data_IF_865409177375
#
_entry.id   IF_865409177375
#
_cell.length_a   1.000
_cell.length_b   1.000
_cell.length_c   1.000
_cell.angle_alpha   90.00
_cell.angle_beta   90.00
_cell.angle_gamma   90.00
#
_symmetry.space_group_name_H-M   'P 1'
#
loop_
_entity.id
_entity.type
_entity.pdbx_description
1 polymer ?
#
# COMPACT_ATOMS: atom_id res chain seq x y z
N UNK A 1 -19.91 16.96 -91.48
CA UNK A 1 -19.43 16.83 -90.15
C UNK A 1 -18.42 16.92 -89.69
N UNK A 2 -17.94 18.08 -89.24
CA UNK A 2 -15.93 17.87 -89.32
C UNK A 2 -15.96 17.66 -87.74
N UNK A 3 -14.89 16.48 -87.96
CA UNK A 3 -14.21 15.74 -86.92
C UNK A 3 -13.59 16.32 -85.86
N UNK A 4 -13.43 17.46 -86.10
CA UNK A 4 -12.62 18.76 -85.29
C UNK A 4 -13.97 19.28 -84.44
N UNK A 5 -14.90 19.57 -84.58
CA UNK A 5 -16.06 19.81 -83.85
C UNK A 5 -16.22 19.15 -82.89
N UNK A 6 -16.49 17.99 -83.16
CA UNK A 6 -16.75 16.80 -82.11
C UNK A 6 -15.95 16.39 -81.30
N UNK A 7 -14.62 16.57 -81.31
CA UNK A 7 -13.05 16.63 -80.84
C UNK A 7 -13.19 17.79 -79.47
N UNK A 8 -13.94 18.90 -80.13
CA UNK A 8 -13.49 20.31 -79.45
C UNK A 8 -14.48 20.60 -78.21
N UNK A 9 -16.14 19.82 -78.67
CA UNK A 9 -17.01 19.78 -77.81
C UNK A 9 -16.67 18.71 -76.66
N UNK A 10 -16.23 17.50 -77.09
CA UNK A 10 -16.01 16.56 -76.25
C UNK A 10 -14.71 16.92 -75.13
N UNK A 11 -13.82 17.43 -75.67
CA UNK A 11 -12.77 18.54 -74.64
C UNK A 11 -13.64 19.32 -73.97
N UNK A 12 -14.26 19.87 -74.18
CA UNK A 12 -15.00 20.90 -73.47
C UNK A 12 -15.58 20.60 -72.30
N UNK A 13 -16.53 19.50 -72.69
CA UNK A 13 -17.25 18.68 -71.64
C UNK A 13 -16.66 17.96 -70.75
N UNK A 14 -15.35 17.73 -71.29
CA UNK A 14 -14.48 16.46 -70.17
C UNK A 14 -14.13 17.49 -69.45
N UNK A 15 -13.78 18.78 -69.83
CA UNK A 15 -12.39 19.93 -69.03
C UNK A 15 -13.88 20.48 -67.80
N UNK A 16 -15.10 20.71 -68.08
CA UNK A 16 -16.43 20.86 -67.47
C UNK A 16 -16.28 20.05 -66.21
N UNK A 17 -16.61 18.47 -66.72
CA UNK A 17 -17.07 17.67 -65.83
C UNK A 17 -15.69 17.68 -64.26
N UNK A 18 -14.57 17.63 -64.81
CA UNK A 18 -13.10 17.53 -64.14
C UNK A 18 -13.28 18.58 -63.47
N UNK A 19 -13.43 19.65 -63.45
CA UNK A 19 -13.72 21.39 -63.01
C UNK A 19 -14.62 20.80 -61.43
N UNK A 20 -15.62 20.60 -62.34
CA UNK A 20 -16.84 20.17 -61.38
C UNK A 20 -16.53 19.33 -60.59
N UNK A 21 -15.68 18.23 -60.62
CA UNK A 21 -15.72 17.02 -59.76
C UNK A 21 -14.21 17.66 -58.67
N UNK A 22 -13.67 17.91 -59.09
CA UNK A 22 -12.85 18.78 -58.35
C UNK A 22 -13.17 19.61 -57.46
N UNK A 23 -13.78 20.73 -57.76
CA UNK A 23 -14.91 21.95 -56.92
C UNK A 23 -15.78 20.99 -56.01
N UNK A 24 -16.07 19.82 -56.24
CA UNK A 24 -16.99 18.88 -55.64
C UNK A 24 -16.43 18.70 -54.35
N UNK A 25 -15.53 17.46 -54.80
CA UNK A 25 -14.23 16.87 -54.21
C UNK A 25 -13.72 17.74 -53.17
N UNK A 26 -13.13 19.15 -53.24
CA UNK A 26 -12.94 20.50 -52.86
C UNK A 26 -13.49 20.72 -51.46
N UNK A 27 -14.61 20.69 -52.11
CA UNK A 27 -15.85 21.29 -51.16
C UNK A 27 -16.13 20.16 -49.82
N UNK A 28 -16.09 19.16 -50.41
CA UNK A 28 -16.15 17.37 -49.34
C UNK A 28 -15.31 17.56 -48.39
N UNK A 29 -14.21 17.62 -49.02
CA UNK A 29 -12.89 17.79 -47.86
C UNK A 29 -13.06 18.80 -46.45
N UNK A 30 -13.44 20.14 -47.03
CA UNK A 30 -13.56 21.44 -46.53
C UNK A 30 -14.60 20.82 -45.11
N UNK A 31 -15.24 20.72 -45.48
CA UNK A 31 -16.46 20.13 -44.78
C UNK A 31 -16.30 19.08 -43.88
N UNK A 32 -15.61 18.21 -44.50
CA UNK A 32 -15.43 17.27 -43.42
C UNK A 32 -14.31 17.63 -42.52
N UNK A 33 -12.97 18.33 -42.76
CA UNK A 33 -12.04 19.39 -42.16
C UNK A 33 -12.53 19.77 -40.74
N UNK A 34 -13.71 20.74 -41.92
CA UNK A 34 -14.44 21.92 -40.43
C UNK A 34 -15.64 20.99 -39.07
N UNK A 35 -15.97 19.87 -39.93
CA UNK A 35 -16.73 18.73 -38.79
C UNK A 35 -15.22 18.22 -38.02
N UNK A 36 -14.43 17.72 -38.77
CA UNK A 36 -13.64 17.54 -37.77
C UNK A 36 -12.90 18.33 -36.71
N UNK A 37 -12.59 19.81 -37.19
CA UNK A 37 -12.10 20.59 -36.28
C UNK A 37 -13.26 20.81 -34.69
N UNK A 38 -14.56 21.14 -35.39
CA UNK A 38 -15.31 20.94 -34.23
C UNK A 38 -15.98 19.65 -33.45
N UNK A 39 -15.22 18.70 -33.91
CA UNK A 39 -15.49 17.47 -33.28
C UNK A 39 -13.98 17.55 -32.51
N UNK A 40 -12.41 18.13 -32.65
CA UNK A 40 -11.48 18.19 -32.26
C UNK A 40 -12.16 19.40 -31.24
N UNK A 41 -12.63 20.43 -31.24
CA UNK A 41 -12.69 21.91 -30.06
C UNK A 41 -13.60 21.04 -28.72
N UNK A 42 -14.63 20.21 -29.65
CA UNK A 42 -15.24 19.46 -28.46
C UNK A 42 -14.82 18.52 -27.79
N UNK A 43 -14.34 17.89 -28.10
CA UNK A 43 -13.17 17.14 -27.68
C UNK A 43 -12.02 17.86 -26.50
N UNK A 44 -11.54 18.68 -26.68
CA UNK A 44 -10.80 19.32 -26.54
C UNK A 44 -11.46 20.40 -25.31
N UNK A 45 -12.90 20.99 -25.40
CA UNK A 45 -13.34 20.86 -24.23
C UNK A 45 -13.90 20.12 -23.19
N UNK A 46 -14.50 19.15 -23.62
CA UNK A 46 -14.45 17.66 -22.77
C UNK A 46 -13.47 17.56 -22.01
N UNK A 47 -12.31 17.22 -22.52
CA UNK A 47 -11.04 16.86 -22.01
C UNK A 47 -10.98 18.00 -21.01
N UNK A 48 -11.19 19.06 -21.26
CA UNK A 48 -10.78 20.54 -19.98
C UNK A 48 -11.76 20.44 -18.70
N UNK A 49 -12.65 20.05 -19.25
CA UNK A 49 -13.99 20.16 -18.50
C UNK A 49 -13.43 19.11 -16.86
N UNK A 50 -13.25 17.63 -18.07
CA UNK A 50 -12.96 16.41 -17.07
C UNK A 50 -11.79 17.01 -16.30
N UNK A 51 -10.57 17.54 -16.84
CA UNK A 51 -9.25 18.04 -15.94
C UNK A 51 -9.80 18.61 -14.73
N UNK A 52 -10.20 19.99 -15.24
CA UNK A 52 -10.89 21.18 -14.06
C UNK A 52 -11.61 19.77 -12.80
N UNK A 53 -12.48 19.26 -13.38
CA UNK A 53 -13.24 18.66 -12.30
C UNK A 53 -12.12 17.72 -11.30
N UNK A 54 -11.46 16.49 -11.97
CA UNK A 54 -10.25 16.07 -11.03
C UNK A 54 -9.49 16.73 -10.60
N UNK A 55 -8.74 17.91 -11.08
CA UNK A 55 -7.34 18.84 -10.41
C UNK A 55 -8.65 19.31 -9.28
N UNK A 56 -9.91 20.13 -9.14
CA UNK A 56 -11.00 20.73 -7.74
C UNK A 56 -10.88 19.14 -6.88
N UNK A 57 -11.08 18.47 -7.37
CA UNK A 57 -11.29 17.00 -6.30
C UNK A 57 -10.23 16.07 -5.66
N UNK A 58 -8.50 16.25 -6.56
CA UNK A 58 -7.54 16.19 -6.20
C UNK A 58 -6.70 17.54 -4.91
N UNK A 59 -7.30 18.66 -5.31
CA UNK A 59 -7.12 19.32 -3.92
C UNK A 59 -7.85 19.44 -3.00
N UNK A 60 -9.33 19.13 -3.18
CA UNK A 60 -9.84 18.83 -2.10
C UNK A 60 -9.39 17.71 -1.31
N UNK A 61 -9.02 16.40 -1.72
CA UNK A 61 -8.69 15.48 -1.22
C UNK A 61 -7.13 15.56 -0.38
N UNK A 62 -6.13 16.41 -1.41
CA UNK A 62 -4.86 16.94 -0.28
C UNK A 62 -5.27 17.88 0.89
N UNK A 63 -6.24 18.93 0.85
CA UNK A 63 -6.69 19.60 1.53
C UNK A 63 -7.16 18.83 3.08
N UNK A 64 -8.08 17.96 2.63
CA UNK A 64 -8.52 16.66 4.07
C UNK A 64 -7.43 15.73 4.40
N UNK A 65 -6.43 15.68 3.55
CA UNK A 65 -5.14 14.84 3.48
C UNK A 65 -4.44 15.62 4.93
N UNK A 66 -4.23 16.82 4.43
CA UNK A 66 -3.17 18.11 4.97
C UNK A 66 -4.14 18.10 6.42
N UNK A 67 -4.94 17.88 6.91
CA UNK A 67 -5.70 18.32 8.10
C UNK A 67 -5.43 17.40 9.09
N UNK A 68 -5.61 16.46 8.38
CA UNK A 68 -5.45 14.72 9.21
C UNK A 68 -4.13 14.63 9.37
N UNK A 69 -3.17 14.97 8.36
CA UNK A 69 -1.34 15.20 8.96
C UNK A 69 -1.39 15.99 10.30
N UNK A 70 -2.12 16.99 10.32
CA UNK A 70 -1.64 18.19 11.16
C UNK A 70 -2.56 17.62 12.42
N UNK A 71 -3.36 16.83 12.57
CA UNK A 71 -4.39 16.25 13.74
C UNK A 71 -3.25 15.28 14.02
N UNK A 72 -2.31 14.63 13.43
CA UNK A 72 -1.70 13.22 13.79
C UNK A 72 -0.43 13.78 13.96
N UNK A 73 0.10 14.48 13.56
CA UNK A 73 1.21 15.71 14.19
C UNK A 73 1.41 16.21 15.48
N UNK A 74 -0.26 16.72 15.83
CA UNK A 74 -0.12 17.09 17.25
C UNK A 74 -0.55 15.87 18.33
N UNK A 75 -1.13 15.06 17.76
CA UNK A 75 -1.00 13.36 18.92
C UNK A 75 0.03 13.11 18.63
N UNK A 76 1.02 12.79 18.16
CA UNK A 76 2.79 12.62 18.06
C UNK A 76 3.08 13.94 18.83
N UNK A 77 3.10 14.49 19.11
CA UNK A 77 3.58 15.64 19.85
C UNK A 77 3.18 15.34 21.20
N UNK A 78 1.39 15.81 21.64
CA UNK A 78 1.29 15.25 22.98
C UNK A 78 1.98 13.56 23.48
N UNK A 79 1.80 12.49 22.60
CA UNK A 79 2.19 11.35 23.11
C UNK A 79 4.21 11.46 23.43
N UNK A 80 4.37 12.26 22.46
CA UNK A 80 6.09 12.52 22.75
C UNK A 80 5.93 13.56 24.26
N UNK A 81 5.60 14.81 24.45
CA UNK A 81 5.52 15.21 25.89
C UNK A 81 5.15 14.41 26.96
N UNK A 82 4.09 13.16 26.46
CA UNK A 82 3.88 12.40 27.80
C UNK A 82 5.14 11.43 28.09
N UNK A 83 6.04 10.71 26.98
CA UNK A 83 6.62 10.03 27.00
C UNK A 83 8.15 10.80 27.74
N UNK A 84 8.26 12.41 26.99
CA UNK A 84 9.39 13.01 28.00
C UNK A 84 8.74 12.81 29.58
N UNK A 85 7.74 12.99 30.10
CA UNK A 85 7.25 13.09 31.50
C UNK A 85 7.68 11.70 31.69
N UNK A 86 7.41 10.97 31.06
CA UNK A 86 7.52 9.64 31.65
C UNK A 86 8.74 9.32 31.82
N UNK A 87 10.02 10.00 31.08
CA UNK A 87 10.98 9.39 30.82
C UNK A 87 12.41 10.04 31.78
N UNK A 88 11.51 11.75 32.26
CA UNK A 88 12.19 12.13 32.92
C UNK A 88 11.77 11.60 34.21
N UNK A 89 10.71 10.96 34.59
CA UNK A 89 10.24 10.49 35.76
C UNK A 89 10.87 9.16 36.24
N UNK A 90 11.42 8.58 35.06
CA UNK A 90 12.66 7.81 35.06
C UNK A 90 14.05 7.61 35.09
N UNK A 91 14.47 8.97 34.85
CA UNK A 91 15.56 9.26 34.58
C UNK A 91 16.25 9.66 36.53
N UNK A 92 15.33 9.75 37.22
CA UNK A 92 15.87 10.18 38.67
C UNK A 92 15.80 8.80 39.10
N UNK A 93 15.75 7.66 38.45
CA UNK A 93 16.06 6.15 38.41
C UNK A 93 17.51 6.00 37.89
N UNK A 94 18.24 6.41 37.15
CA UNK A 94 19.16 6.26 36.48
C UNK A 94 20.67 6.08 37.62
N UNK A 95 20.89 5.15 38.32
CA UNK A 95 21.96 4.68 38.33
C UNK A 95 21.63 2.97 39.62
N UNK A 96 21.28 2.44 39.07
CA UNK A 96 21.30 0.91 39.82
C UNK A 96 21.58 -0.25 38.70
N UNK A 97 23.16 -0.60 38.61
CA UNK A 97 23.89 -1.76 37.52
C UNK A 97 22.86 -2.76 38.46
N UNK A 98 22.84 -3.71 37.56
CA UNK A 98 22.30 -4.89 37.60
C UNK A 98 21.82 -5.49 38.94
N UNK A 99 20.80 -5.77 38.74
CA UNK A 99 19.95 -6.89 39.89
C UNK A 99 18.92 -7.55 38.84
N UNK A 100 19.25 -8.56 38.11
CA UNK A 100 18.20 -9.84 38.16
C UNK A 100 17.63 -9.79 39.56
N UNK A 101 16.39 -9.67 39.86
CA UNK A 101 15.15 -10.13 40.48
C UNK A 101 13.83 -9.19 40.81
N UNK A 102 13.75 -7.88 40.82
CA UNK A 102 12.18 -7.59 41.07
C UNK A 102 11.70 -6.40 40.24
N UNK A 103 11.21 -7.75 38.86
CA UNK A 103 9.84 -7.18 37.81
C UNK A 103 8.68 -7.51 38.41
N UNK A 104 8.48 -8.06 39.69
CA UNK A 104 7.40 -8.60 40.46
C UNK A 104 7.02 -7.53 41.28
N UNK A 105 8.59 -7.18 41.85
CA UNK A 105 7.98 -5.87 42.73
C UNK A 105 7.46 -4.28 42.07
N UNK A 106 7.63 -3.96 41.09
CA UNK A 106 6.81 -2.59 40.23
C UNK A 106 5.24 -2.90 40.35
N UNK A 107 4.64 -4.17 39.61
CA UNK A 107 3.60 -4.30 39.98
C UNK A 107 2.61 -4.03 40.82
N UNK A 108 3.29 -4.98 41.98
CA UNK A 108 2.91 -4.86 43.49
C UNK A 108 3.07 -3.50 44.09
N UNK A 109 4.01 -2.56 44.25
CA UNK A 109 3.93 -1.66 44.55
C UNK A 109 2.45 -0.86 43.64
N UNK A 110 2.51 -0.96 42.11
CA UNK A 110 1.27 -0.37 41.87
C UNK A 110 0.07 -0.23 42.20
N UNK A 111 -0.63 -1.73 42.05
CA UNK A 111 -1.43 -2.05 43.26
C UNK A 111 -1.40 -1.50 44.66
N UNK A 112 -0.33 -1.29 45.31
CA UNK A 112 -0.78 -0.60 46.66
C UNK A 112 -0.58 0.48 46.84
N UNK A 113 0.16 1.74 45.92
CA UNK A 113 0.18 2.98 45.74
C UNK A 113 -0.59 3.73 45.04
N UNK A 114 -0.77 2.72 43.71
CA UNK A 114 -1.38 3.76 42.59
C UNK A 114 -2.59 2.86 42.06
N UNK A 115 -3.95 2.38 42.67
CA UNK A 115 -4.68 1.02 42.02
C UNK A 115 -5.13 1.56 40.93
N UNK A 116 -5.27 2.73 40.48
CA UNK A 116 -5.72 3.24 39.32
C UNK A 116 -4.88 3.02 38.16
N UNK A 117 -3.80 3.66 38.56
CA UNK A 117 -2.80 2.97 36.86
C UNK A 117 -2.88 1.74 36.88
N UNK A 118 -2.50 0.63 38.07
CA UNK A 118 -2.54 -0.60 37.98
C UNK A 118 -3.50 -1.28 37.49
N UNK A 119 -4.80 -0.90 37.51
CA UNK A 119 -5.90 -1.26 36.73
C UNK A 119 -5.38 -1.11 35.33
N UNK A 120 -5.28 0.35 34.89
CA UNK A 120 -5.32 0.83 33.74
C UNK A 120 -3.81 0.30 32.82
N UNK A 121 -3.03 0.00 33.11
CA UNK A 121 -1.76 -0.89 32.85
C UNK A 121 -1.93 -2.17 32.59
N UNK A 122 -3.23 -3.38 33.43
CA UNK A 122 -4.03 -4.36 33.24
C UNK A 122 -4.80 -4.49 32.02
N UNK A 123 -5.20 -3.26 31.80
CA UNK A 123 -6.46 -3.48 30.74
C UNK A 123 -5.58 -3.04 29.05
N UNK A 124 -4.66 -1.92 29.62
CA UNK A 124 -3.75 -2.42 28.02
C UNK A 124 -2.98 -3.22 27.36
N UNK A 125 -2.42 -4.79 28.72
CA UNK A 125 -2.25 -5.26 28.72
C UNK A 125 -3.22 -6.76 27.90
N UNK A 126 -4.37 -6.57 28.37
CA UNK A 126 -5.18 -7.90 28.29
C UNK A 126 -5.82 -6.80 26.46
N UNK A 127 -6.14 -6.07 26.29
CA UNK A 127 -6.03 -5.23 25.06
C UNK A 127 -5.13 -5.82 24.44
N UNK A 128 -4.19 -5.47 24.34
CA UNK A 128 -2.73 -5.78 23.01
C UNK A 128 -2.66 -7.83 23.27
N UNK A 129 -3.38 -8.08 24.50
CA UNK A 129 -3.10 -9.90 23.81
C UNK A 129 -4.17 -10.36 23.31
N UNK A 130 -5.76 -9.38 23.59
CA UNK A 130 -6.85 -9.64 23.00
C UNK A 130 -6.35 -9.38 21.43
N UNK A 131 -6.08 -8.25 21.31
CA UNK A 131 -5.56 -7.63 19.77
C UNK A 131 -4.40 -8.83 18.82
N UNK A 132 -3.50 -9.33 19.63
CA UNK A 132 -2.97 -10.35 19.31
C UNK A 132 -3.35 -11.79 18.90
N UNK A 133 -4.55 -12.52 19.49
CA UNK A 133 -5.26 -13.69 19.05
C UNK A 133 -5.94 -13.21 17.87
N UNK A 134 -6.68 -12.09 17.93
CA UNK A 134 -7.80 -11.63 16.85
C UNK A 134 -6.85 -11.41 15.56
N UNK A 135 -6.00 -10.43 15.21
CA UNK A 135 -5.26 -10.44 14.48
C UNK A 135 -4.47 -11.02 13.56
N UNK A 136 -3.65 -12.10 14.96
CA UNK A 136 -3.29 -13.79 14.55
C UNK A 136 -4.01 -14.51 13.35
N UNK A 137 -5.57 -14.46 14.00
CA UNK A 137 -6.08 -15.35 13.22
C UNK A 137 -7.03 -14.65 11.97
N UNK A 138 -7.53 -13.78 11.90
CA UNK A 138 -7.62 -12.59 11.05
C UNK A 138 -6.42 -12.92 9.60
N UNK A 139 -5.32 -12.74 10.13
CA UNK A 139 -4.28 -13.03 9.08
C UNK A 139 -3.91 -14.27 8.79
N UNK A 140 -3.72 -15.40 9.45
CA UNK A 140 -3.61 -16.51 9.08
C UNK A 140 -5.03 -17.22 8.27
N UNK A 141 -5.99 -16.35 8.51
CA UNK A 141 -7.20 -17.22 7.64
C UNK A 141 -6.90 -16.46 6.24
N UNK A 142 -6.12 -15.11 5.50
CA UNK A 142 -5.91 -14.66 4.83
C UNK A 142 -4.84 -15.27 3.89
N UNK A 143 -3.48 -15.81 4.25
CA UNK A 143 -2.96 -16.54 3.65
C UNK A 143 -3.29 -17.80 3.39
N UNK A 144 -4.15 -18.54 4.49
CA UNK A 144 -4.68 -19.80 4.37
C UNK A 144 -5.57 -20.01 2.87
N UNK A 145 -6.95 -18.97 2.82
CA UNK A 145 -7.61 -18.78 1.32
C UNK A 145 -6.70 -18.06 0.29
N UNK A 146 -5.77 -17.42 0.28
CA UNK A 146 -5.07 -16.99 -0.56
C UNK A 146 -5.10 -17.89 -1.75
N UNK A 147 -5.04 -17.45 -3.06
CA UNK A 147 -5.12 -18.19 -4.34
C UNK A 147 -3.31 -17.97 -4.46
N UNK A 148 -2.82 -19.39 -4.48
CA UNK A 148 -1.16 -19.52 -5.20
C UNK A 148 -1.74 -20.20 -6.16
N UNK A 149 -2.20 -20.17 -7.10
CA UNK A 149 -1.85 -20.93 -8.17
C UNK A 149 -1.24 -20.44 -9.40
N UNK A 150 -0.80 -19.05 -9.00
CA UNK A 150 0.11 -18.10 -9.67
C UNK A 150 1.19 -18.07 -9.10
N UNK A 151 1.68 -19.09 -8.29
CA UNK A 151 3.13 -18.73 -7.16
C UNK A 151 4.12 -19.78 -7.78
N UNK A 152 5.29 -19.55 -8.35
CA UNK A 152 6.53 -20.02 -8.62
C UNK A 152 7.02 -21.55 -7.49
N UNK A 153 7.63 -22.68 -7.71
CA UNK A 153 7.61 -23.54 -6.19
C UNK A 153 8.16 -22.74 -5.08
N UNK A 154 8.88 -21.92 -5.79
CA UNK A 154 9.70 -21.26 -4.09
C UNK A 154 9.26 -20.42 -3.26
N UNK A 155 8.19 -19.77 -4.13
CA UNK A 155 6.76 -19.11 -3.45
C UNK A 155 6.04 -20.09 -2.88
N UNK A 156 6.05 -21.10 -3.38
CA UNK A 156 4.80 -21.60 -2.84
C UNK A 156 5.16 -22.70 -1.43
N UNK A 157 6.46 -22.81 -1.74
CA UNK A 157 7.43 -23.23 -0.66
C UNK A 157 7.17 -22.55 0.43
N UNK A 158 7.50 -20.97 0.42
CA UNK A 158 7.60 -20.08 1.29
C UNK A 158 6.56 -19.57 1.83
N UNK A 159 4.91 -19.92 1.23
CA UNK A 159 3.49 -19.53 1.55
C UNK A 159 3.21 -21.02 2.67
N UNK A 160 3.40 -21.93 2.01
CA UNK A 160 3.27 -23.32 2.93
C UNK A 160 4.22 -23.28 4.84
N UNK A 161 5.66 -22.86 4.15
CA UNK A 161 6.10 -22.70 5.54
C UNK A 161 5.30 -21.58 6.72
N UNK A 162 5.11 -20.48 5.76
CA UNK A 162 4.71 -19.39 6.55
C UNK A 162 2.99 -19.44 7.40
N UNK A 163 1.82 -20.29 6.51
CA UNK A 163 0.93 -20.78 6.65
C UNK A 163 1.04 -21.29 8.16
N UNK A 164 2.35 -22.36 8.46
CA UNK A 164 2.93 -23.21 8.89
C UNK A 164 2.72 -22.70 10.56
N UNK A 165 3.97 -21.35 10.36
CA UNK A 165 4.83 -20.63 11.30
C UNK A 165 3.14 -20.00 11.83
N UNK A 166 2.58 -19.32 11.22
CA UNK A 166 1.13 -18.68 11.59
C UNK A 166 -0.09 -19.53 12.55
N UNK A 167 0.10 -20.67 11.60
CA UNK A 167 -0.87 -21.48 12.67
C UNK A 167 0.27 -21.97 14.38
N UNK A 168 1.11 -22.51 14.37
CA UNK A 168 1.73 -22.85 15.34
C UNK A 168 1.62 -21.13 16.50
N UNK A 169 1.93 -19.74 16.17
CA UNK A 169 1.87 -18.85 17.05
C UNK A 169 0.46 -18.45 16.79
N UNK A 170 -0.76 -19.27 16.42
CA UNK A 170 -1.92 -18.85 16.80
C UNK A 170 -1.78 -19.77 17.78
N UNK A 171 -2.20 -21.26 17.87
CA UNK A 171 -1.69 -22.23 18.68
C UNK A 171 -1.27 -21.62 20.38
N UNK A 172 0.11 -21.50 20.24
CA UNK A 172 0.48 -20.81 21.13
C UNK A 172 -0.08 -19.59 21.82
N UNK A 173 -0.58 -19.00 20.77
CA UNK A 173 -1.55 -17.41 21.22
C UNK A 173 -2.78 -17.92 22.28
N UNK A 174 -3.38 -19.05 21.95
CA UNK A 174 -4.60 -19.73 22.69
C UNK A 174 -3.72 -20.04 24.35
N UNK A 175 -2.58 -20.15 24.71
CA UNK A 175 -2.22 -20.06 25.92
C UNK A 175 -1.84 -18.72 26.62
N UNK A 176 -1.92 -18.12 25.87
CA UNK A 176 -1.83 -15.97 26.61
C UNK A 176 -3.61 -16.40 27.83
N UNK A 177 -2.53 -16.60 29.52
CA UNK A 177 -3.13 -16.08 30.67
C UNK A 177 -3.33 -14.88 30.39
N UNK A 178 -4.78 -14.58 31.32
CA UNK A 178 -5.12 -12.90 31.48
C UNK A 178 -3.92 -12.10 32.16
N UNK A 179 -3.41 -11.29 32.19
CA UNK A 179 -2.44 -10.62 32.58
C UNK A 179 -2.75 -10.41 34.02
N UNK A 180 -3.39 -10.54 34.38
CA UNK A 180 -3.64 -10.67 36.24
C UNK A 180 -3.58 -11.93 36.99
N UNK A 181 -3.69 -12.98 36.02
CA UNK A 181 -3.46 -14.60 36.30
C UNK A 181 -2.27 -15.12 36.33
N UNK A 182 -1.30 -13.80 35.85
CA UNK A 182 0.45 -14.39 35.48
C UNK A 182 0.80 -14.15 34.49
N UNK A 183 2.59 -14.36 34.48
CA UNK A 183 3.05 -13.73 33.09
C UNK A 183 2.81 -14.85 32.18
N UNK A 184 2.62 -14.41 30.89
CA UNK A 184 2.47 -14.89 29.23
C UNK A 184 4.44 -14.95 29.14
N UNK A 185 5.18 -15.08 29.83
CA UNK A 185 6.86 -15.03 29.27
C UNK A 185 7.47 -16.05 28.56
N UNK A 186 6.81 -17.39 29.41
CA UNK A 186 6.75 -18.45 28.14
C UNK A 186 6.47 -19.01 27.42
N UNK A 187 5.30 -18.51 26.98
CA UNK A 187 4.45 -17.91 25.68
C UNK A 187 5.24 -17.49 24.70
N UNK A 188 5.54 -16.59 25.34
CA UNK A 188 6.32 -15.11 24.52
C UNK A 188 7.62 -15.75 24.19
N UNK A 189 8.08 -16.45 24.66
CA UNK A 189 9.97 -17.28 24.48
C UNK A 189 10.01 -18.37 23.41
N UNK A 190 8.56 -18.70 23.33
CA UNK A 190 8.46 -20.21 22.20
C UNK A 190 7.94 -19.14 20.71
N UNK A 191 7.05 -17.97 21.18
CA UNK A 191 6.77 -17.18 20.15
C UNK A 191 7.72 -16.55 19.45
N UNK A 192 8.69 -15.75 20.08
CA UNK A 192 9.36 -14.90 19.96
C UNK A 192 10.48 -15.24 18.53
N UNK A 193 11.08 -16.38 18.44
CA UNK A 193 11.90 -17.15 17.07
C UNK A 193 11.03 -17.47 16.19
N UNK A 194 9.65 -17.60 16.40
CA UNK A 194 8.68 -18.05 15.19
C UNK A 194 8.22 -17.32 14.13
N UNK A 195 8.36 -15.91 15.44
CA UNK A 195 8.00 -14.22 14.47
C UNK A 195 9.24 -14.40 14.20
N UNK A 196 10.84 -14.07 14.57
CA UNK A 196 11.85 -13.74 13.84
C UNK A 196 12.15 -14.29 12.37
N UNK A 197 11.64 -15.72 12.34
CA UNK A 197 11.61 -16.62 10.96
C UNK A 197 10.64 -16.18 10.05
N UNK A 198 9.71 -16.04 10.68
CA UNK A 198 8.16 -15.29 9.95
C UNK A 198 8.62 -14.02 9.21
N UNK A 199 9.18 -13.06 9.62
CA UNK A 199 9.63 -11.88 9.20
C UNK A 199 10.11 -11.98 7.72
N UNK A 200 11.16 -12.32 7.23
CA UNK A 200 11.57 -12.72 5.99
C UNK A 200 10.63 -13.26 4.78
N UNK A 201 9.66 -14.52 5.91
CA UNK A 201 8.58 -14.87 4.98
C UNK A 201 7.72 -14.61 4.44
N UNK A 202 7.02 -13.06 5.45
CA UNK A 202 6.46 -12.00 4.92
C UNK A 202 6.29 -11.18 3.62
N UNK A 203 8.20 -10.99 3.79
CA UNK A 203 8.52 -9.92 2.80
C UNK A 203 8.59 -10.59 2.01
N UNK A 204 8.59 -11.78 1.43
CA UNK A 204 9.04 -12.59 0.31
C UNK A 204 6.93 -12.91 -0.28
N UNK A 205 6.32 -13.02 0.35
CA UNK A 205 4.89 -13.59 0.62
C UNK A 205 4.69 -11.86 0.15
N UNK A 206 4.75 -10.63 0.48
CA UNK A 206 4.67 -9.68 -0.09
C UNK A 206 4.57 -9.26 -1.58
N UNK A 207 5.74 -9.63 -1.62
CA UNK A 207 6.43 -9.73 -3.34
C UNK A 207 6.14 -10.35 -3.81
N UNK A 208 5.28 -11.39 -3.86
CA UNK A 208 4.81 -12.12 -4.74
C UNK A 208 3.13 -11.89 -5.16
N UNK A 209 2.40 -11.20 -3.76
CA UNK A 209 1.19 -10.28 -3.80
C UNK A 209 1.20 -9.21 -4.71
N UNK A 210 2.46 -8.35 -4.26
CA UNK A 210 2.32 -6.85 -5.60
C UNK A 210 2.65 -7.65 -7.13
N UNK A 211 3.45 -8.45 -7.14
CA UNK A 211 3.77 -8.65 -8.41
C UNK A 211 2.65 -9.32 -9.38
N UNK A 212 1.71 -9.95 -8.77
CA UNK A 212 0.00 -10.55 -9.07
C UNK A 212 -0.65 -9.64 -8.90
N UNK A 213 -0.69 -8.59 -8.18
CA UNK A 213 -1.66 -7.40 -8.01
C UNK A 213 -1.58 -6.13 -9.31
N UNK A 214 -0.18 -6.11 -9.53
CA UNK A 214 -0.34 -5.37 -10.48
C UNK A 214 -0.25 -5.73 -11.95
N UNK A 215 0.25 -7.24 -11.66
CA UNK A 215 -0.52 -7.94 -13.61
C UNK A 215 -2.05 -7.84 -13.82
N UNK A 216 -2.78 -8.16 -12.37
CA UNK A 216 -4.12 -8.58 -12.79
C UNK A 216 -4.82 -7.29 -12.79
N UNK A 217 -4.59 -5.82 -11.72
CA UNK A 217 -5.43 -5.19 -11.80
C UNK A 217 -4.81 -3.88 -12.44
N UNK A 218 -3.65 -3.98 -12.91
CA UNK A 218 -3.02 -2.95 -13.69
C UNK A 218 -2.50 -2.96 -14.98
N UNK A 219 -2.74 -4.33 -15.10
CA UNK A 219 -2.11 -4.68 -16.47
C UNK A 219 -0.81 -4.70 -17.09
N UNK A 220 0.03 -4.60 -15.98
CA UNK A 220 1.43 -4.42 -16.47
C UNK A 220 1.71 -6.09 -16.77
N UNK A 221 3.20 -5.98 -17.40
CA UNK A 221 3.53 -7.04 -18.19
C UNK A 221 4.57 -7.97 -16.34
N UNK A 222 4.95 -9.14 -16.87
CA UNK A 222 5.74 -9.82 -15.78
C UNK A 222 6.68 -8.97 -15.23
N UNK A 223 7.55 -8.35 -16.09
CA UNK A 223 8.80 -7.71 -16.02
C UNK A 223 8.49 -6.84 -15.23
N UNK A 224 7.89 -5.65 -15.72
CA UNK A 224 7.40 -4.76 -15.15
C UNK A 224 6.84 -4.63 -14.02
N UNK A 225 5.75 -5.77 -13.83
CA UNK A 225 5.46 -6.01 -12.11
C UNK A 225 6.50 -6.62 -11.33
N UNK A 226 7.54 -6.73 -12.12
CA UNK A 226 8.73 -7.23 -10.45
C UNK A 226 9.54 -6.09 -10.84
N UNK A 227 10.15 -5.42 -11.58
CA UNK A 227 10.60 -3.56 -11.17
C UNK A 227 9.96 -3.03 -10.62
N UNK A 228 8.63 -2.90 -10.99
CA UNK A 228 7.38 -2.03 -9.72
C UNK A 228 7.32 -2.13 -8.40
N UNK A 229 7.56 -3.80 -8.56
CA UNK A 229 7.54 -4.04 -6.89
C UNK A 229 8.61 -3.80 -6.13
N UNK A 230 10.12 -4.10 -6.88
CA UNK A 230 11.31 -3.88 -6.05
C UNK A 230 10.96 -2.59 -5.65
N UNK A 231 10.66 -1.71 -6.51
CA UNK A 231 10.56 -0.37 -6.34
C UNK A 231 9.57 0.04 -4.94
N UNK A 232 8.53 -0.69 -5.24
CA UNK A 232 7.89 -0.12 -3.59
C UNK A 232 8.30 -0.48 -2.56
N UNK A 233 8.96 -2.13 -2.66
CA UNK A 233 9.54 -2.56 -1.57
C UNK A 233 11.06 -1.76 -0.64
N UNK A 234 11.46 -1.27 -1.90
CA UNK A 234 12.86 -0.39 -1.81
C UNK A 234 12.07 1.11 -0.97
N UNK A 235 10.85 1.79 -1.29
CA UNK A 235 10.55 2.81 -0.40
C UNK A 235 10.08 2.16 0.80
N UNK A 236 9.26 1.05 1.06
CA UNK A 236 8.97 0.50 2.23
C UNK A 236 10.07 0.28 2.92
N UNK A 237 11.65 -0.39 2.47
CA UNK A 237 12.64 -0.14 3.59
C UNK A 237 13.45 0.98 3.82
N UNK A 238 12.86 2.01 2.82
CA UNK A 238 13.70 3.62 3.06
C UNK A 238 12.37 4.36 3.78
N UNK A 239 11.85 4.12 3.70
CA UNK A 239 10.27 4.56 5.01
C UNK A 239 10.23 3.74 5.87
N UNK A 240 10.31 2.85 6.53
CA UNK A 240 10.32 2.21 7.41
C UNK A 240 11.47 2.05 8.27
N UNK A 241 11.34 2.72 9.73
CA UNK A 241 12.42 2.79 10.99
C UNK A 241 12.23 1.31 11.37
N UNK A 242 13.60 0.10 10.74
CA UNK A 242 13.53 -0.98 11.60
C UNK A 242 14.82 -1.26 12.04
N UNK A 243 15.27 -0.79 13.37
CA UNK A 243 16.17 -0.51 14.17
C UNK A 243 16.80 -2.24 13.78
N UNK A 244 18.42 -1.89 13.15
CA UNK A 244 19.07 -3.76 13.21
C UNK A 244 18.69 -4.02 11.85
N UNK A 245 18.36 -3.87 10.67
CA UNK A 245 18.87 -3.92 9.77
C UNK A 245 19.88 -4.32 8.87
N UNK A 246 20.85 -4.45 9.05
CA UNK A 246 22.01 -4.24 8.47
C UNK A 246 22.10 -4.84 6.89
N UNK A 247 21.85 -3.32 6.15
CA UNK A 247 22.34 -3.75 4.49
C UNK A 247 23.19 -4.31 4.40
N UNK A 248 22.93 -5.25 3.71
CA UNK A 248 23.92 -5.75 2.74
C UNK A 248 23.63 -5.76 1.47
N UNK A 249 24.03 -4.49 0.75
CA UNK A 249 23.75 -3.84 -0.69
C UNK A 249 25.01 -4.80 -1.50
N UNK A 250 24.55 -5.94 -2.31
CA UNK A 250 25.17 -6.23 -3.34
C UNK A 250 25.15 -5.56 -4.45
N UNK A 251 25.83 -5.00 -4.78
CA UNK A 251 25.93 -4.47 -5.87
C UNK A 251 26.72 -5.40 -7.03
N UNK A 252 25.90 -5.55 -8.45
CA UNK A 252 26.26 -6.27 -9.23
C UNK A 252 24.68 -5.66 -10.51
#
# INVERSE_FOLDING_TARGET
MNKFYVLLISSLALSVIINAAAINYSLKIKNEKNAAEEKANNMTSLVNSVKSKYESQIQSIEEEHKIQIDDLNNKIDEYQHSVIIYQNSTNTFGNIGNENQNNLSYLEQLKENNPEEYKKVMEERRNRYNDIKYTLAERTQIFLNMDTSYMNPEEQENHQQLVSKMGEIFELSQLFKDPSEGSNRDVWRQMGPLIQEMRPMLNNERKAIFKKTFTDKFGLSTDESSEFTDYIEHLIDATSFQPGRRRNITNN
#
